data_IF_546479928399
#
_entry.id   IF_546479928399
#
_cell.length_a   1.000
_cell.length_b   1.000
_cell.length_c   1.000
_cell.angle_alpha   90.00
_cell.angle_beta   90.00
_cell.angle_gamma   90.00
#
_symmetry.space_group_name_H-M   'P 1'
#
loop_
_entity.id
_entity.type
_entity.pdbx_description
1 polymer ?
#
# COMPACT_ATOMS: atom_id res chain seq x y z
N UNK A 1 -9.19 6.33 -12.41
CA UNK A 1 -10.00 5.66 -10.87
C UNK A 1 -9.36 4.38 -10.77
N UNK A 2 -9.21 3.79 -9.65
CA UNK A 2 -8.98 2.44 -9.14
C UNK A 2 -10.57 2.14 -8.25
N UNK A 3 -10.64 1.02 -8.13
CA UNK A 3 -11.96 0.78 -7.78
C UNK A 3 -11.59 -0.70 -6.91
N UNK A 4 -12.78 -1.03 -6.24
CA UNK A 4 -12.30 -2.51 -5.36
C UNK A 4 -12.23 -4.00 -6.18
N UNK A 5 -11.30 -4.36 -5.57
CA UNK A 5 -11.09 -5.89 -6.21
C UNK A 5 -9.83 -5.52 -7.65
N UNK A 6 -9.47 -4.50 -8.45
CA UNK A 6 -8.41 -4.41 -8.72
C UNK A 6 -7.24 -4.92 -8.44
N UNK A 7 -6.81 -4.97 -9.98
CA UNK A 7 -4.87 -5.70 -9.49
C UNK A 7 -4.21 -4.45 -9.90
N UNK A 8 -3.49 -3.75 -9.42
CA UNK A 8 -2.71 -3.23 -8.97
C UNK A 8 -1.27 -3.30 -9.32
N UNK A 9 -0.26 -3.19 -10.36
CA UNK A 9 0.96 -3.85 -10.47
C UNK A 9 1.44 -1.99 -10.18
N UNK A 10 2.99 -2.79 -9.03
CA UNK A 10 3.77 -2.00 -8.21
C UNK A 10 5.03 -2.12 -8.58
N UNK A 11 5.70 -0.88 -9.19
CA UNK A 11 7.10 -1.30 -9.17
C UNK A 11 7.95 -0.30 -8.96
N UNK A 12 9.25 -0.70 -8.31
CA UNK A 12 10.08 0.00 -7.46
C UNK A 12 9.86 1.52 -7.56
N UNK A 13 9.94 2.21 -6.29
CA UNK A 13 9.99 3.62 -6.56
C UNK A 13 8.44 4.70 -6.28
N UNK A 14 7.15 3.59 -6.66
CA UNK A 14 6.14 3.81 -7.41
C UNK A 14 5.34 4.24 -5.52
N UNK A 15 4.19 5.24 -5.57
CA UNK A 15 3.07 5.47 -4.24
C UNK A 15 2.42 4.04 -4.42
N UNK A 16 1.88 3.53 -3.70
CA UNK A 16 0.68 2.67 -3.88
C UNK A 16 -0.60 3.74 -3.64
N UNK A 17 -1.19 3.60 -4.75
CA UNK A 17 -2.51 4.52 -4.87
C UNK A 17 -3.59 4.12 -3.77
N UNK A 18 -3.87 2.95 -3.55
CA UNK A 18 -4.71 2.78 -2.71
C UNK A 18 -4.38 1.35 -1.80
N UNK A 19 -5.21 0.93 -0.62
CA UNK A 19 -5.05 0.03 0.01
C UNK A 19 -5.37 -1.26 -0.78
N UNK A 20 -4.33 -2.54 -0.16
CA UNK A 20 -4.78 -3.53 -0.39
C UNK A 20 -3.73 -5.06 -0.03
N UNK A 21 -3.88 -5.86 -0.73
CA UNK A 21 -3.28 -7.17 -0.08
C UNK A 21 -2.62 -7.79 -1.33
N UNK A 22 -1.73 -7.93 -1.43
CA UNK A 22 -0.47 -8.96 -2.27
C UNK A 22 -1.08 -10.16 -2.73
N UNK A 23 -1.04 -10.08 -3.77
CA UNK A 23 -1.20 -11.55 -4.62
C UNK A 23 -0.33 -12.09 -5.63
N UNK A 24 0.69 -11.68 -5.79
CA UNK A 24 1.72 -12.22 -6.24
C UNK A 24 3.28 -11.15 -6.22
N UNK A 25 4.12 -12.32 -6.05
CA UNK A 25 5.57 -11.38 -6.09
C UNK A 25 6.11 -10.75 -4.69
N UNK A 26 6.64 -9.80 -4.17
CA UNK A 26 7.45 -9.58 -2.81
C UNK A 26 7.98 -8.49 -3.40
N UNK A 27 8.23 -7.07 -2.38
CA UNK A 27 8.74 -6.20 -2.33
C UNK A 27 9.16 -5.90 -0.51
N UNK A 28 10.24 -4.67 -0.47
CA UNK A 28 9.92 -3.83 0.83
C UNK A 28 9.41 -2.91 0.33
N UNK A 29 8.11 -2.16 1.10
CA UNK A 29 7.66 -1.16 1.05
C UNK A 29 8.20 -0.17 1.96
N UNK A 30 8.55 1.17 2.12
CA UNK A 30 8.34 2.34 3.47
C UNK A 30 7.16 2.45 3.28
N UNK A 31 6.82 2.17 4.78
CA UNK A 31 5.76 2.80 5.48
C UNK A 31 6.07 3.82 6.80
N UNK A 32 7.09 4.37 6.94
CA UNK A 32 7.58 5.30 8.22
C UNK A 32 6.33 6.16 7.94
N UNK A 33 6.37 7.08 6.46
CA UNK A 33 5.11 7.98 7.05
C UNK A 33 4.04 8.07 7.39
N UNK A 34 3.67 6.90 7.46
CA UNK A 34 2.54 6.69 8.27
C UNK A 34 2.12 5.74 9.84
N UNK A 35 3.54 4.61 9.46
CA UNK A 35 3.61 3.80 11.13
C UNK A 35 4.83 4.51 12.02
N UNK A 36 5.52 5.58 11.15
CA UNK A 36 6.79 6.05 11.94
C UNK A 36 7.82 4.59 12.22
N UNK A 37 7.63 3.82 11.89
CA UNK A 37 8.57 3.21 11.33
C UNK A 37 10.21 3.00 10.67
N UNK A 38 10.98 3.15 11.11
CA UNK A 38 12.46 3.67 9.74
C UNK A 38 12.69 3.05 9.00
N UNK A 39 12.55 1.32 9.01
CA UNK A 39 13.16 0.54 8.02
C UNK A 39 11.78 0.05 7.04
N UNK A 40 12.43 -0.14 6.04
CA UNK A 40 11.31 -1.12 5.19
C UNK A 40 10.86 -2.48 5.44
N UNK A 41 9.55 -2.04 5.55
CA UNK A 41 8.75 -3.88 5.72
C UNK A 41 8.54 -4.26 4.33
N UNK A 42 9.46 -5.75 4.84
CA UNK A 42 9.09 -6.94 3.62
C UNK A 42 7.28 -7.02 3.84
N UNK A 43 7.04 -7.58 2.20
CA UNK A 43 5.46 -7.90 1.72
C UNK A 43 5.51 -8.50 1.04
N UNK A 44 4.75 -10.03 1.28
CA UNK A 44 4.86 -11.05 0.27
C UNK A 44 3.41 -11.31 0.19
N UNK A 45 2.92 -12.06 -0.53
CA UNK A 45 1.72 -12.82 -1.01
C UNK A 45 0.66 -12.76 0.17
N UNK A 46 -0.26 -12.33 0.42
CA UNK A 46 -1.38 -12.45 1.29
C UNK A 46 -0.90 -11.38 2.40
N UNK A 47 0.34 -10.43 2.25
CA UNK A 47 0.28 -9.61 3.38
C UNK A 47 -0.56 -7.97 3.41
N UNK A 48 -1.27 -7.32 3.79
CA UNK A 48 -1.43 -6.23 3.51
C UNK A 48 -0.64 -5.22 3.53
N UNK A 49 -1.14 -3.85 2.22
CA UNK A 49 -0.48 -2.77 1.92
C UNK A 49 -1.36 -1.62 2.01
N UNK A 50 -0.45 -1.01 2.64
CA UNK A 50 -0.82 0.49 2.60
C UNK A 50 -1.36 1.70 1.68
N UNK A 51 -1.55 2.56 1.03
CA UNK A 51 -1.89 3.11 0.57
C UNK A 51 -0.61 4.57 0.61
N UNK A 52 -0.12 5.58 -0.26
CA UNK A 52 0.50 6.47 -0.35
C UNK A 52 2.09 6.36 0.92
N UNK A 53 2.27 4.67 0.96
CA UNK A 53 3.22 4.25 0.73
C UNK A 53 4.07 3.78 -0.13
N UNK A 54 5.77 3.66 -0.32
CA UNK A 54 6.38 3.61 -1.14
C UNK A 54 7.37 2.25 -1.19
N UNK A 55 6.99 1.72 -2.71
CA UNK A 55 7.64 0.66 -3.17
C UNK A 55 8.80 1.06 -3.51
N UNK A 56 9.80 0.10 -2.35
CA UNK A 56 12.05 0.45 -2.63
C UNK A 56 12.03 -0.37 -4.07
N UNK A 57 11.95 -1.84 -3.74
CA UNK A 57 12.64 -2.52 -4.56
C UNK A 57 11.85 -3.77 -5.19
N UNK A 58 11.38 -4.90 -4.84
CA UNK A 58 10.33 -5.57 -5.77
C UNK A 58 9.56 -5.05 -6.59
N UNK A 59 9.25 -5.92 -7.65
CA UNK A 59 7.92 -5.51 -8.21
C UNK A 59 6.51 -6.79 -7.50
N UNK A 60 5.75 -5.87 -7.00
CA UNK A 60 4.40 -6.86 -6.72
C UNK A 60 3.18 -6.55 -7.66
N UNK A 61 2.23 -7.45 -6.98
CA UNK A 61 0.62 -7.21 -7.73
C UNK A 61 0.05 -7.66 -6.08
N UNK A 62 -1.05 -6.62 -6.12
CA UNK A 62 -2.06 -6.49 -5.30
C UNK A 62 -3.52 -6.00 -5.92
N UNK A 63 -4.11 -6.82 -4.67
CA UNK A 63 -5.44 -6.46 -4.94
C UNK A 63 -6.08 -5.20 -4.19
N UNK A 64 -6.74 -4.22 -4.90
CA UNK A 64 -7.14 -3.29 -3.73
C UNK A 64 -8.57 -3.80 -2.74
N UNK A 65 -8.31 -3.27 -1.47
CA UNK A 65 -9.22 -3.99 -0.32
C UNK A 65 -9.74 -2.76 0.21
N UNK A 66 -9.18 -1.52 -0.69
CA UNK A 66 -10.28 0.20 0.55
C UNK A 66 -9.46 1.24 -0.41
N UNK A 67 -10.73 1.80 -1.06
CA UNK A 67 -10.27 3.01 -1.56
C UNK A 67 -10.75 4.38 -1.62
N UNK A 68 -10.42 4.99 -1.70
CA UNK A 68 -10.79 6.83 -1.48
C UNK A 68 -10.88 6.93 -0.12
N UNK A 69 -12.21 7.20 0.22
CA UNK A 69 -12.59 7.19 2.20
C UNK A 69 -12.24 6.43 3.02
N UNK A 70 -11.90 4.75 2.52
CA UNK A 70 -11.95 4.36 3.24
C UNK A 70 -10.47 3.59 3.32
N UNK A 71 -9.53 4.48 2.67
CA UNK A 71 -8.10 4.22 3.22
C UNK A 71 -7.99 4.57 4.51
N UNK A 72 -6.58 3.63 5.28
CA UNK A 72 -6.18 3.80 6.52
C UNK A 72 -5.84 5.71 6.54
N UNK A 73 -5.29 5.91 5.45
CA UNK A 73 -4.79 7.59 5.02
C UNK A 73 -5.95 8.21 5.09
N UNK A 74 -6.46 8.02 4.80
CA UNK A 74 -7.99 8.92 5.07
C UNK A 74 -8.57 8.72 6.40
N UNK A 75 -9.00 7.70 7.07
CA UNK A 75 -9.39 7.23 8.45
C UNK A 75 -8.35 8.14 9.27
N UNK A 76 -7.05 8.57 8.61
CA UNK A 76 -5.76 9.23 10.03
C UNK A 76 -6.19 11.07 9.66
N UNK A 77 -6.19 11.28 8.56
CA UNK A 77 -6.88 12.95 8.19
C UNK A 77 -8.14 12.68 8.72
N UNK A 78 -8.77 12.22 8.68
CA UNK A 78 -10.22 12.57 9.49
C UNK A 78 -10.31 12.42 11.08
N UNK A 79 -9.55 11.80 11.81
CA UNK A 79 -9.25 11.29 13.15
C UNK A 79 -8.11 13.09 13.89
N UNK A 80 -7.85 13.84 12.72
CA UNK A 80 -6.78 14.43 13.12
C UNK A 80 -7.46 16.13 12.95
N UNK A 81 -8.45 16.44 11.94
CA UNK A 81 -9.52 17.00 11.84
C UNK A 81 -10.55 16.76 13.43
#
# INVERSE_FOLDING_TARGET
>A
DVVLGDIVILRPGNKLPVDGEVIEGGSTIDESMLTGESMPVTKKVGDKVIGATINKSGTLRYRSTKVGADTALAQIVKLVQ
#
